data_IF_058646133578
#
_entry.id   IF_058646133578
#
_cell.length_a   1.000
_cell.length_b   1.000
_cell.length_c   1.000
_cell.angle_alpha   90.00
_cell.angle_beta   90.00
_cell.angle_gamma   90.00
#
_symmetry.space_group_name_H-M   'P 1'
#
loop_
_entity.id
_entity.type
_entity.pdbx_description
1 polymer ?
#
# COMPACT_ATOMS: atom_id res chain seq x y z
N UNK A 1 9.75 -11.04 -12.68
CA UNK A 1 9.35 -9.77 -12.69
C UNK A 1 10.40 -9.38 -13.74
N UNK A 2 9.84 -8.43 -15.03
CA UNK A 2 10.54 -7.70 -16.21
C UNK A 2 11.51 -6.23 -14.93
N UNK A 3 12.45 -6.39 -15.73
CA UNK A 3 13.22 -4.74 -14.61
C UNK A 3 13.03 -3.32 -14.80
N UNK A 4 11.94 -3.46 -16.33
CA UNK A 4 11.33 -1.93 -16.38
C UNK A 4 10.09 -2.27 -15.44
N UNK A 5 9.37 -2.96 -15.06
CA UNK A 5 7.90 -3.20 -13.87
C UNK A 5 8.78 -2.90 -12.90
N UNK A 6 9.59 -3.67 -12.01
CA UNK A 6 10.20 -3.62 -10.87
C UNK A 6 10.53 -2.46 -10.87
N UNK A 7 11.35 -1.71 -11.39
CA UNK A 7 11.34 0.02 -11.45
C UNK A 7 11.00 0.65 -11.44
N UNK A 8 10.02 0.83 -12.18
CA UNK A 8 8.75 1.43 -11.96
C UNK A 8 8.22 1.20 -10.46
N UNK A 9 7.87 0.03 -10.35
CA UNK A 9 7.05 -0.46 -9.19
C UNK A 9 7.18 0.00 -7.74
N UNK A 10 8.64 0.32 -7.04
CA UNK A 10 9.64 0.76 -6.42
C UNK A 10 9.57 2.50 -6.26
N UNK A 11 8.63 3.08 -6.99
CA UNK A 11 8.38 4.41 -7.09
C UNK A 11 7.27 4.89 -6.41
N UNK A 12 7.53 5.63 -5.79
CA UNK A 12 6.09 6.38 -5.17
C UNK A 12 5.11 7.39 -6.26
N UNK A 13 4.27 6.66 -6.42
CA UNK A 13 3.55 7.43 -7.55
C UNK A 13 1.53 6.88 -7.49
N UNK A 14 0.90 7.33 -8.47
CA UNK A 14 -0.35 6.91 -8.55
C UNK A 14 -0.57 5.79 -8.97
N UNK A 15 -1.53 4.69 -8.32
CA UNK A 15 -1.46 3.31 -8.60
C UNK A 15 -3.51 2.82 -8.66
N UNK A 16 -3.88 2.47 -9.22
CA UNK A 16 -5.15 1.02 -8.99
C UNK A 16 -4.93 0.21 -8.18
N UNK A 17 -5.67 -0.44 -7.10
CA UNK A 17 -5.87 -0.91 -6.40
C UNK A 17 -6.76 -2.03 -6.52
N UNK A 18 -6.65 -3.36 -6.35
CA UNK A 18 -8.02 -4.43 -6.51
C UNK A 18 -7.85 -5.11 -5.15
N UNK A 19 -8.86 -4.68 -4.61
CA UNK A 19 -9.31 -5.83 -3.41
C UNK A 19 -10.76 -7.02 -3.67
N UNK A 20 -10.36 -7.61 -2.78
CA UNK A 20 -11.61 -8.46 -2.78
C UNK A 20 -13.03 -8.08 -1.67
N UNK A 21 -14.17 -7.97 -2.24
CA UNK A 21 -15.10 -7.23 -1.54
C UNK A 21 -15.58 -8.35 -0.17
N UNK A 22 -15.11 -8.20 0.56
CA UNK A 22 -15.58 -8.81 2.23
C UNK A 22 -16.82 -9.59 2.31
N UNK A 23 -17.78 -9.20 1.52
CA UNK A 23 -19.04 -9.52 1.74
C UNK A 23 -19.73 -10.47 0.93
N UNK A 24 -19.30 -9.90 -0.52
CA UNK A 24 -19.48 -10.14 -1.86
C UNK A 24 -18.98 -11.20 -2.64
N UNK A 25 -17.25 -11.37 -2.69
CA UNK A 25 -16.54 -11.86 -3.26
C UNK A 25 -15.81 -11.01 -3.99
N UNK A 26 -16.58 -9.66 -4.66
CA UNK A 26 -16.75 -9.04 -5.73
C UNK A 26 -15.32 -8.53 -5.71
N UNK A 27 -14.73 -8.09 -7.26
CA UNK A 27 -13.46 -7.48 -6.98
C UNK A 27 -13.93 -5.94 -7.21
N UNK A 28 -12.97 -5.12 -6.37
CA UNK A 28 -13.20 -3.37 -6.14
C UNK A 28 -12.12 -2.95 -6.54
N UNK A 29 -12.24 -2.03 -7.68
CA UNK A 29 -10.57 -1.30 -7.64
C UNK A 29 -10.72 0.08 -7.20
N UNK A 30 -10.00 0.46 -6.62
CA UNK A 30 -9.69 2.29 -6.21
C UNK A 30 -8.62 2.55 -6.54
N UNK A 31 -8.73 4.07 -7.02
CA UNK A 31 -7.25 4.41 -7.42
C UNK A 31 -6.83 4.96 -5.79
N UNK A 32 -5.14 5.08 -5.63
CA UNK A 32 -4.60 5.20 -4.25
C UNK A 32 -3.01 5.69 -4.49
N UNK A 33 -2.70 6.17 -3.98
CA UNK A 33 -1.06 6.85 -3.70
C UNK A 33 -0.50 5.81 -3.18
N UNK A 34 0.55 5.04 -4.01
CA UNK A 34 1.66 4.00 -3.78
C UNK A 34 2.87 4.80 -3.21
N UNK A 35 3.04 3.90 -2.23
CA UNK A 35 4.64 4.81 -1.62
C UNK A 35 5.50 3.52 -1.23
N UNK A 36 6.96 4.37 -1.31
CA UNK A 36 8.13 3.85 -1.25
C UNK A 36 8.97 4.44 -0.60
N UNK A 37 9.87 3.46 0.23
CA UNK A 37 10.73 3.90 1.35
C UNK A 37 11.58 2.76 1.60
N UNK A 38 12.72 2.85 1.28
CA UNK A 38 13.71 2.01 1.57
C UNK A 38 13.59 0.47 1.52
N UNK A 39 12.98 0.44 0.02
CA UNK A 39 12.40 -0.75 -0.31
C UNK A 39 10.84 -1.34 0.37
N UNK A 40 10.35 -0.54 1.20
CA UNK A 40 8.78 -1.42 1.33
C UNK A 40 8.40 -0.30 0.41
N UNK A 41 7.01 -1.14 -0.21
CA UNK A 41 5.89 -0.64 -0.24
C UNK A 41 5.14 -0.55 0.16
N UNK A 42 4.58 0.72 0.63
CA UNK A 42 3.30 0.79 1.19
C UNK A 42 1.98 2.08 0.78
N UNK A 43 0.95 1.86 1.22
CA UNK A 43 -0.21 2.55 1.00
C UNK A 43 -0.36 3.35 2.33
N UNK A 44 -1.00 4.75 1.96
CA UNK A 44 -1.69 5.20 3.43
C UNK A 44 -2.41 6.59 2.41
N UNK A 45 -3.28 7.02 3.24
CA UNK A 45 -4.17 8.44 2.82
C UNK A 45 -4.28 9.55 3.95
N UNK A 46 -5.35 9.86 3.72
CA UNK A 46 -5.52 11.02 4.58
C UNK A 46 -6.37 10.52 6.04
N UNK A 47 -6.06 11.33 7.03
CA UNK A 47 -6.59 10.85 8.26
C UNK A 47 -8.31 10.65 8.57
N UNK A 48 -8.42 9.84 9.02
CA UNK A 48 -10.27 10.00 9.16
C UNK A 48 -10.50 9.28 10.38
N UNK A 49 -10.65 10.37 11.17
CA UNK A 49 -11.53 9.72 12.59
C UNK A 49 -12.77 9.66 12.92
N UNK A 50 -13.64 9.22 11.88
CA UNK A 50 -15.06 9.22 11.97
C UNK A 50 -15.16 7.64 11.25
N UNK A 51 -14.25 7.24 10.50
CA UNK A 51 -14.54 5.75 9.61
C UNK A 51 -13.25 5.28 9.41
N UNK A 52 -13.46 4.11 9.29
CA UNK A 52 -12.18 3.48 8.14
C UNK A 52 -12.76 3.12 7.02
N UNK A 53 -12.07 3.34 6.25
CA UNK A 53 -12.28 3.02 4.66
C UNK A 53 -12.64 1.61 4.38
N UNK A 54 -13.46 1.29 3.53
CA UNK A 54 -13.51 -0.12 3.04
C UNK A 54 -13.41 -0.84 2.64
N UNK A 55 -11.92 -0.89 2.17
CA UNK A 55 -10.59 -1.46 1.28
C UNK A 55 -9.93 -1.73 2.40
N UNK A 56 -10.18 -1.09 3.67
CA UNK A 56 -9.02 -1.40 4.91
C UNK A 56 -9.57 -3.28 5.03
N UNK A 57 -11.08 -2.74 5.68
CA UNK A 57 -11.96 -3.85 5.59
C UNK A 57 -11.64 -5.28 4.62
N UNK A 58 -11.78 -5.18 3.57
CA UNK A 58 -11.71 -5.50 2.64
C UNK A 58 -10.51 -6.46 2.54
N UNK A 59 -8.89 -5.93 2.80
CA UNK A 59 -7.88 -6.34 3.05
C UNK A 59 -7.77 -6.93 4.56
N UNK A 60 -8.48 -6.44 5.22
CA UNK A 60 -8.37 -7.62 6.45
C UNK A 60 -8.90 -9.05 6.36
N UNK A 61 -10.32 -8.88 5.72
CA UNK A 61 -10.52 -10.11 5.69
C UNK A 61 -10.23 -11.25 4.49
N UNK A 62 -9.29 -10.76 3.33
CA UNK A 62 -8.65 -11.34 2.37
C UNK A 62 -7.89 -10.32 1.66
N UNK A 63 -6.52 -10.76 1.99
CA UNK A 63 -5.28 -9.83 1.94
C UNK A 63 -4.63 -9.93 0.64
N UNK A 64 -5.06 -10.87 -0.42
CA UNK A 64 -4.65 -10.57 -1.69
C UNK A 64 -5.19 -9.35 -2.87
N UNK A 65 -4.42 -8.97 -3.14
CA UNK A 65 -4.64 -7.44 -3.70
C UNK A 65 -3.70 -7.67 -5.24
N UNK A 66 -4.07 -6.68 -6.08
CA UNK A 66 -3.34 -6.33 -7.34
C UNK A 66 -3.16 -5.09 -7.13
N UNK A 67 -2.22 -4.82 -7.66
CA UNK A 67 -1.50 -3.79 -7.92
C UNK A 67 -1.16 -3.13 -9.43
N UNK A 68 -1.90 -1.93 -10.09
CA UNK A 68 -1.79 -1.91 -11.31
C UNK A 68 -1.30 -0.52 -11.22
N UNK A 69 0.04 -0.78 -12.19
CA UNK A 69 0.66 0.20 -12.88
C UNK A 69 0.01 0.98 -13.79
N UNK A 70 -0.10 2.61 -13.93
CA UNK A 70 -0.60 3.21 -14.47
C UNK A 70 -0.12 4.49 -15.15
N UNK A 71 1.14 5.03 -14.61
CA UNK A 71 1.89 5.76 -15.29
C UNK A 71 3.05 5.45 -16.44
N UNK A 72 4.37 5.00 -16.49
CA UNK A 72 5.34 4.99 -17.41
C UNK A 72 5.10 3.47 -18.25
N UNK A 73 5.03 2.76 -16.79
CA UNK A 73 4.87 1.40 -17.21
C UNK A 73 3.58 1.02 -16.81
N UNK A 74 2.52 0.21 -18.02
CA UNK A 74 1.52 -0.43 -17.14
C UNK A 74 1.43 -2.06 -17.17
N UNK A 75 1.13 -1.97 -15.66
CA UNK A 75 1.31 -3.75 -15.80
C UNK A 75 0.36 -4.13 -14.27
N UNK A 76 0.18 -5.31 -14.65
CA UNK A 76 -0.85 -6.14 -13.03
C UNK A 76 -0.25 -6.65 -12.05
N UNK A 77 0.16 -6.44 -10.71
CA UNK A 77 0.40 -6.63 -10.11
C UNK A 77 0.27 -7.61 -8.70
N UNK A 78 0.19 -9.06 -8.75
CA UNK A 78 -0.31 -9.69 -7.27
C UNK A 78 0.62 -9.31 -6.53
N UNK A 79 0.23 -9.15 -5.28
CA UNK A 79 0.85 -9.05 -4.17
C UNK A 79 -0.10 -9.04 -2.84
N UNK A 80 0.42 -9.43 -1.53
CA UNK A 80 -0.79 -9.60 -0.46
C UNK A 80 -0.51 -8.31 0.40
N UNK A 81 -1.44 -8.23 1.43
CA UNK A 81 -1.27 -6.69 1.67
C UNK A 81 -1.37 -7.11 3.69
N UNK A 82 -1.08 -5.87 3.95
CA UNK A 82 -0.87 -6.79 5.43
C UNK A 82 -1.41 -5.07 6.52
N UNK A 83 -2.53 -4.95 7.37
CA UNK A 83 -3.06 -3.68 7.84
C UNK A 83 -1.36 -3.56 8.52
N UNK A 84 -1.54 -2.23 8.74
CA UNK A 84 -0.20 -2.15 9.97
C UNK A 84 -1.03 -1.34 11.07
N UNK A 85 -0.67 -2.04 12.30
CA UNK A 85 -1.41 -1.51 13.35
C UNK A 85 -0.33 -0.45 14.94
N UNK A 86 0.90 -1.63 14.73
CA UNK A 86 2.00 -1.68 15.58
C UNK A 86 2.36 -0.14 15.63
N UNK A 87 2.58 0.90 16.41
CA UNK A 87 2.72 2.35 16.36
C UNK A 87 4.30 2.44 16.16
N UNK A 88 5.34 1.40 16.11
CA UNK A 88 6.57 1.53 15.96
C UNK A 88 6.41 1.45 14.93
N UNK A 89 6.12 0.39 14.25
CA UNK A 89 6.11 0.18 12.31
C UNK A 89 5.53 1.17 11.77
N UNK A 90 4.41 1.93 12.25
CA UNK A 90 3.77 2.98 11.61
C UNK A 90 4.60 4.01 11.88
N UNK A 91 5.36 4.70 12.39
CA UNK A 91 6.16 6.23 12.46
C UNK A 91 6.62 6.13 11.41
N UNK A 92 8.08 5.65 10.83
CA UNK A 92 8.66 5.30 9.76
C UNK A 92 7.61 6.25 8.57
N UNK A 93 6.75 4.94 8.20
CA UNK A 93 6.06 4.90 6.91
C UNK A 93 5.44 6.62 7.24
N UNK A 94 4.52 6.30 8.10
CA UNK A 94 3.43 7.71 8.29
C UNK A 94 4.92 9.07 7.88
N UNK A 95 5.77 9.24 8.49
CA UNK A 95 6.42 10.15 8.75
C UNK A 95 7.35 10.64 6.98
N UNK A 96 7.22 9.82 6.71
CA UNK A 96 7.72 9.61 5.01
C UNK A 96 6.47 9.83 4.11
N UNK A 97 5.40 9.07 4.25
CA UNK A 97 3.91 9.91 3.60
C UNK A 97 3.76 11.26 3.85
N UNK A 98 4.05 11.64 5.27
CA UNK A 98 3.86 13.30 5.62
C UNK A 98 4.18 13.91 5.00
N UNK A 99 5.92 13.41 4.65
CA UNK A 99 7.03 14.13 4.10
C UNK A 99 7.07 14.72 2.86
N UNK A 100 6.62 13.73 1.82
CA UNK A 100 5.50 13.66 0.39
C UNK A 100 4.34 14.48 0.20
N UNK A 101 3.72 14.23 1.00
CA UNK A 101 2.88 15.23 1.05
C UNK A 101 2.63 16.41 1.38
N UNK A 102 3.79 16.87 2.22
CA UNK A 102 3.91 18.41 3.08
C UNK A 102 3.43 18.25 4.04
N UNK A 103 2.66 17.24 4.94
CA UNK A 103 1.08 17.60 6.20
C UNK A 103 2.27 18.05 7.61
N UNK A 104 1.92 18.23 7.95
CA UNK A 104 2.44 18.73 9.38
C UNK A 104 1.31 18.27 10.64
N UNK A 105 0.28 17.72 10.33
CA UNK A 105 -0.48 17.17 11.28
C UNK A 105 -0.03 15.34 11.43
N UNK A 106 1.01 14.90 12.00
CA UNK A 106 1.76 14.03 11.76
C UNK A 106 0.96 13.03 13.32
N UNK A 107 0.75 13.60 14.10
CA UNK A 107 -0.27 12.89 15.50
C UNK A 107 -1.21 12.64 14.87
N UNK A 108 -2.53 13.31 14.12
CA UNK A 108 -3.73 12.81 13.49
C UNK A 108 -3.15 11.93 12.27
N UNK A 109 -2.48 11.51 11.68
CA UNK A 109 -2.04 10.95 10.68
C UNK A 109 -1.49 9.16 11.22
N UNK A 110 -1.02 9.28 12.42
CA UNK A 110 -0.27 8.59 12.94
C UNK A 110 -1.35 7.63 14.11
N UNK A 111 -2.52 7.91 13.98
CA UNK A 111 -3.91 7.70 14.95
C UNK A 111 -4.91 6.90 13.73
N UNK A 112 -4.92 7.69 12.60
CA UNK A 112 -5.94 7.87 12.20
C UNK A 112 -6.00 7.32 10.76
N UNK A 113 -4.34 8.17 10.12
CA UNK A 113 -4.52 7.77 8.26
C UNK A 113 -4.25 5.98 8.42
N UNK A 114 -5.27 5.68 7.37
CA UNK A 114 -4.57 4.07 7.02
C UNK A 114 -3.66 3.51 6.52
N UNK A 115 -2.93 2.66 6.83
CA UNK A 115 -1.56 1.75 6.45
C UNK A 115 -1.84 0.35 5.97
N UNK A 116 -1.34 0.13 5.35
CA UNK A 116 -1.15 -0.89 4.88
C UNK A 116 0.59 -1.29 4.07
N UNK A 117 1.42 -2.20 4.00
CA UNK A 117 2.27 -2.95 3.27
C UNK A 117 2.13 -3.83 2.58
N UNK A 118 2.76 -3.56 1.63
CA UNK A 118 2.74 -4.66 -0.13
C UNK A 118 3.85 -5.96 0.07
N UNK A 119 3.61 -6.90 0.09
CA UNK A 119 4.46 -7.93 -0.10
C UNK A 119 4.08 -8.51 -1.56
N UNK A 120 5.12 -8.40 -2.56
CA UNK A 120 4.82 -9.32 -3.78
C UNK A 120 4.73 -10.72 -4.03
N UNK A 121 3.73 -10.88 -4.69
CA UNK A 121 4.03 -12.49 -4.74
C UNK A 121 4.79 -12.81 -5.52
N UNK A 122 5.18 -14.51 -5.68
CA UNK A 122 6.21 -15.12 -6.30
C UNK A 122 7.38 -15.14 -6.22
N UNK A 123 7.69 -14.82 -4.73
CA UNK A 123 9.23 -14.45 -4.46
C UNK A 123 9.81 -13.61 -4.43
N UNK A 124 9.45 -12.64 -4.98
CA UNK A 124 10.31 -11.33 -4.94
C UNK A 124 10.99 -11.21 -3.97
N UNK A 125 11.42 -11.36 -3.60
CA UNK A 125 12.89 -11.01 -3.16
C UNK A 125 13.58 -11.06 -2.19
N UNK A 126 12.88 -10.96 -1.89
CA UNK A 126 13.38 -11.01 -1.60
C UNK A 126 14.24 -11.00 -0.75
N UNK A 127 14.21 -11.01 -0.76
CA UNK A 127 15.03 -10.89 -0.73
C UNK A 127 15.93 -10.24 -0.29
N UNK A 128 15.32 -10.70 -0.09
CA UNK A 128 16.67 -10.75 0.95
C UNK A 128 16.90 -11.03 1.23
N UNK A 129 16.74 -11.35 0.86
CA UNK A 129 16.92 -12.10 0.81
C UNK A 129 17.44 -12.46 0.95
N UNK A 130 17.00 -12.06 1.41
CA UNK A 130 17.23 -13.33 1.56
C UNK A 130 17.60 -12.80 1.62
N UNK A 131 17.57 -12.88 1.91
CA UNK A 131 18.22 -13.31 1.43
C UNK A 131 18.46 -13.70 1.64
#
# INVERSE_FOLDING_TARGET
>A
MDDSVRAALFRSQIVDLTTTGRRTGQRRRIEIFLHEKDGILFISGMPRADRTRDWIYNIAADPRVVVHLKQSVVADIPATARVVTDPDERQPLIDAAARRWGRTDIPAMLQHSPLIVLKLEGGAPDRRADT
#
